data_IF_327469392272
#
_entry.id   IF_327469392272
#
_cell.length_a   1.000
_cell.length_b   1.000
_cell.length_c   1.000
_cell.angle_alpha   90.00
_cell.angle_beta   90.00
_cell.angle_gamma   90.00
#
_symmetry.space_group_name_H-M   'P 1'
#
loop_
_entity.id
_entity.type
_entity.pdbx_description
1 polymer ?
#
# COMPACT_ATOMS: atom_id res chain seq x y z
N UNK A 1 2.21 -0.39 20.17
CA UNK A 1 1.66 0.79 20.52
C UNK A 1 0.27 0.64 21.31
N UNK A 2 0.27 1.80 21.42
CA UNK A 2 -0.91 2.15 22.67
C UNK A 2 -1.87 2.77 21.91
N UNK A 3 -3.14 2.01 21.47
CA UNK A 3 -3.78 2.02 20.93
C UNK A 3 -5.72 1.97 21.00
N UNK A 4 -5.38 1.31 22.67
CA UNK A 4 -7.12 0.71 23.07
C UNK A 4 -7.72 1.95 23.81
N UNK A 5 -8.85 2.01 23.29
CA UNK A 5 -9.57 3.43 23.76
C UNK A 5 -9.69 4.41 23.02
N UNK A 6 -8.61 4.78 22.25
CA UNK A 6 -8.39 6.02 21.55
C UNK A 6 -9.85 6.34 20.75
N UNK A 7 -9.40 7.66 19.95
CA UNK A 7 -10.25 8.24 18.61
C UNK A 7 -10.42 6.67 17.37
N UNK A 8 -11.48 6.48 16.96
CA UNK A 8 -11.66 5.72 15.55
C UNK A 8 -11.84 6.63 14.66
N UNK A 9 -11.45 6.35 13.58
CA UNK A 9 -12.53 7.05 12.13
C UNK A 9 -13.52 6.20 12.09
N UNK A 10 -14.21 7.28 11.49
CA UNK A 10 -15.52 7.03 11.14
C UNK A 10 -15.51 6.13 9.64
N UNK A 11 -14.64 7.00 8.83
CA UNK A 11 -13.90 6.96 7.37
C UNK A 11 -13.41 5.14 7.35
N UNK A 12 -14.73 3.89 7.65
CA UNK A 12 -14.00 2.78 7.09
C UNK A 12 -15.72 1.98 6.96
N UNK A 13 -14.66 1.10 5.39
CA UNK A 13 -16.25 0.60 4.80
C UNK A 13 -15.81 -0.60 5.27
N UNK A 14 -16.55 -1.44 6.14
CA UNK A 14 -16.66 -2.73 6.00
C UNK A 14 -17.03 -3.87 5.00
N UNK A 15 -16.30 -4.55 4.83
CA UNK A 15 -17.07 -5.71 3.10
C UNK A 15 -16.87 -6.83 4.01
N UNK A 16 -16.57 -7.23 4.97
CA UNK A 16 -16.05 -8.37 5.40
C UNK A 16 -17.34 -9.32 5.57
N UNK A 17 -17.50 -10.79 5.36
CA UNK A 17 -18.48 -11.32 5.02
C UNK A 17 -19.48 -11.15 4.40
N UNK A 18 -19.64 -10.47 3.43
CA UNK A 18 -20.64 -9.94 2.15
C UNK A 18 -20.41 -11.38 1.34
N UNK A 19 -21.58 -11.35 0.74
CA UNK A 19 -21.80 -12.50 -0.02
C UNK A 19 -21.67 -12.14 -1.37
N UNK A 20 -20.91 -12.45 -2.04
CA UNK A 20 -20.51 -12.81 -3.10
C UNK A 20 -19.20 -12.46 -4.07
N UNK A 21 -18.17 -12.12 -3.33
CA UNK A 21 -16.59 -11.88 -4.02
C UNK A 21 -15.82 -13.34 -3.84
N UNK A 22 -16.04 -14.38 -3.06
CA UNK A 22 -15.60 -15.93 -2.89
C UNK A 22 -15.53 -16.28 -3.70
N UNK A 23 -14.66 -16.39 -5.02
CA UNK A 23 -14.47 -16.83 -6.52
C UNK A 23 -15.38 -17.59 -6.91
N UNK A 24 -15.65 -17.93 -7.35
CA UNK A 24 -17.60 -17.98 -7.88
C UNK A 24 -17.20 -19.62 -7.70
N UNK A 25 -18.10 -20.88 -6.84
CA UNK A 25 -17.90 -21.30 -6.68
C UNK A 25 -18.94 -22.08 -7.87
N UNK A 26 -18.65 -22.06 -9.16
CA UNK A 26 -19.60 -22.88 -9.88
C UNK A 26 -19.54 -24.05 -9.94
N UNK A 27 -20.15 -24.11 -8.25
CA UNK A 27 -21.03 -26.23 -8.29
C UNK A 27 -21.98 -26.92 -9.26
N UNK A 28 -21.11 -26.65 -10.54
CA UNK A 28 -21.94 -27.35 -12.01
C UNK A 28 -21.28 -28.86 -12.24
N UNK A 29 -21.75 -29.54 -11.19
CA UNK A 29 -21.98 -31.25 -11.38
C UNK A 29 -21.51 -30.87 -13.16
N UNK A 30 -20.45 -31.43 -13.45
CA UNK A 30 -20.00 -32.15 -14.51
C UNK A 30 -18.76 -33.37 -14.10
N UNK A 31 -19.04 -34.45 -14.15
CA UNK A 31 -18.61 -35.43 -14.38
C UNK A 31 -16.68 -35.61 -15.01
N UNK A 32 -15.90 -36.51 -14.51
CA UNK A 32 -15.16 -37.25 -14.76
C UNK A 32 -14.56 -36.92 -15.77
N UNK A 33 -13.05 -36.22 -15.43
CA UNK A 33 -11.57 -36.54 -16.58
C UNK A 33 -10.56 -36.27 -16.11
N UNK A 34 -9.64 -37.44 -15.48
CA UNK A 34 -8.45 -36.89 -15.26
C UNK A 34 -6.98 -36.61 -16.66
N UNK A 35 -6.20 -35.20 -16.14
CA UNK A 35 -5.12 -35.27 -16.80
C UNK A 35 -4.06 -34.36 -15.76
N UNK A 36 -3.07 -34.66 -15.35
CA UNK A 36 -1.84 -34.74 -16.05
C UNK A 36 -1.52 -33.20 -14.85
N UNK A 37 -0.24 -34.42 -14.29
CA UNK A 37 0.80 -33.24 -13.82
C UNK A 37 1.65 -31.79 -14.46
N UNK A 38 1.86 -31.11 -14.21
CA UNK A 38 2.82 -29.69 -14.63
C UNK A 38 2.27 -28.32 -15.09
N UNK A 39 2.33 -27.78 -13.60
CA UNK A 39 1.79 -26.18 -13.55
C UNK A 39 2.52 -25.81 -12.78
N UNK A 40 4.23 -25.29 -12.77
CA UNK A 40 4.37 -24.06 -12.23
C UNK A 40 3.63 -22.76 -12.30
N UNK A 41 2.84 -22.84 -10.88
CA UNK A 41 2.32 -21.58 -10.41
C UNK A 41 2.70 -20.91 -10.30
N UNK A 42 2.64 -19.29 -11.01
CA UNK A 42 3.18 -17.91 -10.37
C UNK A 42 2.93 -17.57 -8.96
N UNK A 43 4.04 -17.40 -8.22
CA UNK A 43 4.27 -17.37 -6.88
C UNK A 43 3.57 -15.95 -6.55
N UNK A 44 2.78 -16.27 -5.55
CA UNK A 44 2.03 -15.14 -4.61
C UNK A 44 2.61 -13.31 -5.24
N UNK A 45 4.51 -13.38 -4.93
CA UNK A 45 5.37 -12.42 -4.85
C UNK A 45 4.84 -11.48 -6.51
N UNK A 46 4.82 -12.72 -7.52
CA UNK A 46 5.00 -12.55 -8.95
C UNK A 46 3.12 -11.63 -9.26
N UNK A 47 2.26 -12.08 -8.73
CA UNK A 47 0.99 -11.74 -8.38
C UNK A 47 1.36 -10.33 -7.59
N UNK A 48 1.71 -10.07 -6.76
CA UNK A 48 1.75 -8.55 -5.75
C UNK A 48 2.68 -7.66 -6.90
N UNK A 49 3.95 -8.06 -7.41
CA UNK A 49 4.29 -7.33 -8.36
C UNK A 49 4.09 -6.65 -9.73
N UNK A 50 2.84 -7.86 -10.19
CA UNK A 50 2.25 -7.36 -11.59
C UNK A 50 1.11 -6.87 -11.28
N UNK A 51 0.15 -6.47 -9.90
CA UNK A 51 -0.44 -5.69 -9.82
C UNK A 51 -0.34 -4.21 -9.37
N UNK A 52 0.98 -3.97 -8.58
CA UNK A 52 1.40 -2.73 -8.44
C UNK A 52 2.08 -1.93 -10.19
N UNK A 53 2.61 -3.37 -10.73
CA UNK A 53 3.07 -2.80 -12.03
C UNK A 53 1.92 -2.30 -13.06
N UNK A 54 0.94 -3.29 -13.16
CA UNK A 54 0.18 -2.91 -13.89
C UNK A 54 -0.96 -1.72 -13.78
N UNK A 55 -0.92 -1.65 -12.34
CA UNK A 55 -1.63 -0.49 -12.04
C UNK A 55 -1.02 1.12 -12.43
N UNK A 56 0.32 1.03 -12.34
CA UNK A 56 1.19 2.81 -12.67
C UNK A 56 1.63 2.28 -14.01
N UNK A 57 0.85 1.55 -15.13
CA UNK A 57 1.17 1.24 -16.65
C UNK A 57 -0.20 1.94 -16.70
N UNK A 58 -1.30 1.74 -16.26
CA UNK A 58 -2.55 2.04 -16.24
C UNK A 58 -3.57 1.25 -16.97
N UNK A 59 -2.72 -0.23 -16.44
CA UNK A 59 -3.32 -1.81 -17.62
C UNK A 59 -4.17 -2.58 -16.19
N UNK A 60 -5.28 -2.88 -16.19
CA UNK A 60 -6.06 -3.78 -15.18
C UNK A 60 -4.80 -4.86 -14.95
N UNK A 61 -4.22 -5.34 -13.84
CA UNK A 61 -3.01 -6.15 -13.42
C UNK A 61 -4.23 -7.47 -13.58
N UNK A 62 -4.99 -7.82 -13.22
CA UNK A 62 -5.98 -8.85 -12.99
C UNK A 62 -6.06 -9.44 -15.38
N UNK A 63 -6.23 -8.37 -16.02
CA UNK A 63 -6.52 -8.92 -17.13
C UNK A 63 -5.35 -9.04 -17.59
N UNK A 64 -3.76 -8.22 -17.50
CA UNK A 64 -2.50 -8.75 -17.72
C UNK A 64 -2.39 -10.44 -17.21
N UNK A 65 -2.64 -10.55 -15.88
CA UNK A 65 -2.57 -11.94 -15.70
C UNK A 65 -3.63 -13.32 -16.13
N UNK A 66 -4.53 -12.89 -16.25
CA UNK A 66 -5.64 -13.79 -17.10
C UNK A 66 -5.60 -13.87 -18.69
N UNK A 67 -4.82 -12.87 -19.26
CA UNK A 67 -3.97 -12.65 -20.50
C UNK A 67 -2.65 -13.61 -20.38
N UNK A 68 -1.86 -13.68 -19.63
CA UNK A 68 -1.01 -14.69 -19.47
C UNK A 68 -1.44 -16.42 -18.91
N UNK A 69 -2.33 -16.53 -18.78
CA UNK A 69 -2.93 -17.53 -18.36
C UNK A 69 -3.56 -18.18 -19.83
N UNK A 70 -4.33 -17.25 -20.65
CA UNK A 70 -4.89 -17.11 -21.39
C UNK A 70 -4.37 -17.39 -23.14
N UNK A 71 -2.83 -16.69 -22.80
CA UNK A 71 -2.10 -16.57 -24.29
C UNK A 71 -2.82 -15.64 -25.22
N UNK A 72 -4.27 -15.29 -24.64
CA UNK A 72 -4.97 -14.24 -25.86
C UNK A 72 -3.57 -12.73 -25.95
N UNK A 73 -3.87 -11.98 -26.80
CA UNK A 73 -3.72 -10.80 -27.14
C UNK A 73 -4.56 -9.67 -27.13
N UNK A 74 -3.58 -9.00 -26.37
CA UNK A 74 -4.68 -7.19 -25.68
C UNK A 74 -5.29 -6.18 -27.10
N UNK A 75 -6.28 -6.94 -27.48
CA UNK A 75 -7.11 -6.26 -28.37
C UNK A 75 -8.43 -6.28 -28.27
N UNK A 76 -9.17 -4.79 -27.82
CA UNK A 76 -10.66 -4.95 -27.51
C UNK A 76 -11.46 -5.39 -26.55
N UNK A 77 -11.89 -4.36 -25.69
CA UNK A 77 -12.98 -4.55 -24.59
C UNK A 77 -13.07 -3.09 -24.63
N UNK A 78 -13.88 -2.38 -25.36
CA UNK A 78 -14.66 -1.41 -25.31
C UNK A 78 -15.90 -1.42 -23.80
N UNK A 79 -15.81 -0.28 -23.42
CA UNK A 79 -16.81 0.16 -22.53
C UNK A 79 -18.19 -0.74 -22.01
N UNK A 80 -17.74 -1.16 -20.34
CA UNK A 80 -18.88 -1.98 -20.28
C UNK A 80 -18.98 -1.55 -18.79
N UNK A 81 -20.22 -0.63 -19.17
CA UNK A 81 -20.63 -0.42 -17.58
C UNK A 81 -20.80 -0.44 -16.09
N UNK A 82 -20.23 0.42 -15.40
CA UNK A 82 -20.74 0.11 -13.89
C UNK A 82 -21.16 -0.84 -13.14
N UNK A 83 -20.17 -1.93 -12.79
CA UNK A 83 -20.27 -2.52 -11.93
C UNK A 83 -20.69 -1.45 -10.43
N UNK A 84 -21.87 -2.01 -9.74
CA UNK A 84 -22.69 -1.79 -8.83
C UNK A 84 -21.56 -1.51 -7.66
N UNK A 85 -21.29 -0.63 -6.91
CA UNK A 85 -20.58 -0.34 -6.00
C UNK A 85 -21.56 -0.79 -4.91
N UNK A 86 -20.76 -2.29 -4.43
CA UNK A 86 -21.29 -3.14 -3.38
C UNK A 86 -20.27 -2.26 -2.01
N UNK A 87 -21.79 -1.37 -1.29
CA UNK A 87 -21.07 -0.12 -0.01
C UNK A 87 -21.23 -1.39 0.84
N UNK A 88 -20.08 -1.29 1.54
CA UNK A 88 -20.14 -2.25 2.72
C UNK A 88 -20.96 -1.54 4.27
N UNK A 89 -20.43 -2.23 5.12
CA UNK A 89 -20.85 -1.07 6.31
C UNK A 89 -20.47 -0.02 6.64
N UNK A 90 -20.71 1.20 6.45
CA UNK A 90 -20.01 2.10 7.20
C UNK A 90 -19.80 2.49 8.43
N UNK A 91 -18.52 2.58 8.77
CA UNK A 91 -18.67 3.35 10.30
C UNK A 91 -17.22 1.76 10.96
N UNK A 92 -16.74 2.64 11.84
CA UNK A 92 -15.78 1.67 12.85
C UNK A 92 -16.34 0.52 13.13
N UNK A 93 -15.88 -0.69 12.82
CA UNK A 93 -15.92 -2.11 13.29
C UNK A 93 -15.44 -2.42 14.86
N UNK A 94 -16.57 -3.44 15.01
CA UNK A 94 -16.40 -3.26 16.43
C UNK A 94 -16.00 -4.60 17.37
N UNK A 95 -15.21 -5.51 15.80
CA UNK A 95 -14.05 -6.58 16.44
C UNK A 95 -12.54 -5.93 16.68
N UNK A 96 -11.87 -6.66 17.48
CA UNK A 96 -10.81 -5.77 18.00
C UNK A 96 -9.87 -5.44 16.73
N UNK A 97 -9.15 -6.27 15.70
CA UNK A 97 -8.77 -5.99 14.29
C UNK A 97 -9.43 -5.12 13.55
N UNK A 98 -10.46 -4.74 13.67
CA UNK A 98 -11.21 -3.59 13.06
C UNK A 98 -10.76 -1.98 13.77
N UNK A 99 -11.25 -2.40 14.96
CA UNK A 99 -11.47 -1.29 16.29
C UNK A 99 -9.96 -1.01 15.66
N UNK A 100 -8.39 -1.65 15.99
CA UNK A 100 -6.92 -1.41 15.84
C UNK A 100 -6.89 -0.37 14.66
N UNK A 101 -7.32 -0.83 13.20
CA UNK A 101 -7.17 -0.19 11.92
C UNK A 101 -7.77 0.91 11.75
N UNK A 102 -9.37 1.21 12.18
CA UNK A 102 -9.95 2.11 12.45
C UNK A 102 -9.42 2.86 12.98
N UNK A 103 -7.84 2.82 14.50
CA UNK A 103 -7.50 3.92 15.21
C UNK A 103 -6.54 4.51 14.78
N UNK A 104 -5.78 3.57 13.94
CA UNK A 104 -4.43 4.21 13.02
C UNK A 104 -5.00 5.08 12.24
N UNK A 105 -6.00 5.00 11.35
CA UNK A 105 -6.56 5.34 10.50
C UNK A 105 -7.26 6.88 11.35
N UNK A 106 -7.47 6.86 12.39
CA UNK A 106 -8.18 8.34 13.09
C UNK A 106 -6.90 8.91 13.39
N UNK A 107 -5.86 8.25 13.53
CA UNK A 107 -4.40 9.01 13.93
C UNK A 107 -4.08 9.54 12.88
N UNK A 108 -3.90 8.98 12.01
CA UNK A 108 -3.52 9.44 10.28
C UNK A 108 -4.25 10.54 10.04
N UNK A 109 -5.42 11.13 10.20
CA UNK A 109 -6.23 11.99 10.27
C UNK A 109 -6.07 13.27 10.83
N UNK A 110 -5.85 12.74 12.03
CA UNK A 110 -5.13 14.15 13.08
C UNK A 110 -4.02 14.25 12.68
N UNK A 111 -2.97 13.85 12.46
CA UNK A 111 -1.34 14.50 11.98
C UNK A 111 -1.75 14.92 10.71
N UNK A 112 -2.57 14.55 9.66
CA UNK A 112 -2.70 14.79 8.27
C UNK A 112 -3.11 15.64 8.08
N UNK A 113 -4.70 16.02 9.15
CA UNK A 113 -5.26 17.31 9.37
C UNK A 113 -4.65 18.65 10.19
N UNK A 114 -3.88 18.45 10.85
CA UNK A 114 -3.02 19.54 11.64
C UNK A 114 -1.52 20.40 10.55
N UNK A 115 -1.10 18.92 9.71
CA UNK A 115 -0.27 19.03 8.91
C UNK A 115 -0.73 20.36 7.54
N UNK A 116 -1.94 19.90 6.78
CA UNK A 116 -2.78 20.58 6.48
C UNK A 116 -2.56 22.01 6.23
N UNK A 117 -3.67 22.04 7.85
CA UNK A 117 -3.53 22.68 8.32
C UNK A 117 -2.74 24.11 8.23
N UNK A 118 -1.52 23.31 8.75
CA UNK A 118 -0.21 24.51 8.90
C UNK A 118 -0.07 25.24 7.20
N UNK A 119 -0.16 23.95 6.12
CA UNK A 119 0.31 24.62 5.07
C UNK A 119 -0.43 25.29 4.38
N UNK A 120 -2.27 25.59 5.13
CA UNK A 120 -3.02 26.66 4.74
C UNK A 120 -3.63 25.61 3.99
N UNK A 121 -3.72 24.67 3.83
CA UNK A 121 -4.62 24.04 2.85
C UNK A 121 -5.73 23.13 3.81
N UNK A 122 -6.84 22.06 3.25
CA UNK A 122 -7.53 21.40 3.78
C UNK A 122 -7.26 19.50 3.27
N UNK A 123 -7.34 18.93 4.40
CA UNK A 123 -6.97 17.41 4.26
C UNK A 123 -8.86 16.85 3.79
N UNK A 124 -8.34 16.02 3.11
CA UNK A 124 -9.98 14.92 2.75
C UNK A 124 -9.00 13.96 3.25
N UNK A 125 -9.90 13.02 3.92
CA UNK A 125 -9.42 11.93 4.40
C UNK A 125 -10.06 10.56 3.87
N UNK A 126 -9.08 9.74 3.29
CA UNK A 126 -9.70 8.57 2.59
C UNK A 126 -10.84 7.99 3.31
N UNK A 127 -11.26 6.77 2.90
CA UNK A 127 -12.11 5.61 3.50
C UNK A 127 -11.23 4.74 3.17
N UNK A 128 -10.99 3.89 4.18
CA UNK A 128 -10.26 2.63 4.61
C UNK A 128 -11.33 1.50 4.36
N UNK A 129 -11.35 0.89 3.27
CA UNK A 129 -11.59 -0.20 2.94
C UNK A 129 -11.55 -1.39 3.71
N UNK A 130 -11.96 -2.09 4.32
CA UNK A 130 -11.79 -3.71 4.95
C UNK A 130 -11.85 -5.09 4.47
N UNK A 131 -11.72 -5.72 3.62
CA UNK A 131 -12.50 -6.85 3.11
C UNK A 131 -11.76 -8.05 3.33
N UNK A 132 -12.48 -9.30 2.86
CA UNK A 132 -12.15 -10.38 2.78
C UNK A 132 -11.54 -11.51 1.28
N UNK A 133 -11.04 -11.94 0.72
CA UNK A 133 -9.98 -12.55 -0.15
C UNK A 133 -10.39 -11.43 -1.10
N UNK A 134 -11.24 -10.84 -1.82
CA UNK A 134 -11.68 -10.12 -2.71
C UNK A 134 -12.54 -9.01 -2.88
N UNK A 135 -12.26 -7.91 -3.18
CA UNK A 135 -13.20 -6.88 -3.45
C UNK A 135 -13.28 -5.92 -4.70
N UNK A 136 -13.87 -5.25 -5.27
CA UNK A 136 -13.87 -4.44 -6.36
C UNK A 136 -13.48 -2.78 -5.95
N UNK A 137 -12.66 -2.68 -6.33
CA UNK A 137 -12.41 -1.05 -6.42
C UNK A 137 -12.29 -0.56 -7.74
N UNK A 138 -12.33 0.93 -7.89
CA UNK A 138 -11.40 1.78 -9.17
C UNK A 138 -10.50 1.65 -9.87
N UNK A 139 -9.85 0.92 -9.03
CA UNK A 139 -8.61 0.46 -9.58
C UNK A 139 -8.18 -1.34 -9.73
N UNK A 140 -9.45 -1.67 -10.37
CA UNK A 140 -9.19 -3.19 -10.41
C UNK A 140 -9.87 -3.90 -9.00
N UNK A 141 -10.02 -5.51 -9.25
CA UNK A 141 -9.89 -6.41 -7.74
C UNK A 141 -9.12 -6.05 -7.14
N UNK A 142 -9.39 -5.69 -5.53
CA UNK A 142 -8.86 -6.24 -4.63
C UNK A 142 -8.44 -7.17 -4.49
N UNK A 143 -7.35 -7.84 -3.92
CA UNK A 143 -7.26 -9.75 -3.51
C UNK A 143 -6.56 -9.38 -2.38
N UNK A 144 -6.57 -10.44 -1.38
CA UNK A 144 -5.52 -10.83 -0.49
C UNK A 144 -3.77 -10.54 -0.92
N UNK A 145 -3.83 -12.05 -2.16
CA UNK A 145 -2.79 -11.79 -2.55
C UNK A 145 -1.76 -10.15 -3.07
N UNK A 146 -2.77 -9.35 -3.31
CA UNK A 146 -1.96 -7.89 -4.02
C UNK A 146 -1.39 -7.02 -2.71
N UNK A 147 -1.83 -7.22 -1.59
CA UNK A 147 -1.67 -6.49 -0.09
C UNK A 147 -2.42 -5.67 -0.11
N UNK A 148 -2.58 -4.92 1.03
CA UNK A 148 -3.05 -3.25 0.94
C UNK A 148 -2.39 -2.40 -0.12
N UNK A 149 -3.39 -1.58 -0.33
CA UNK A 149 -3.08 -0.76 -1.48
C UNK A 149 -3.87 1.10 -1.32
N UNK A 150 -3.68 2.15 -1.79
CA UNK A 150 -3.96 3.23 -2.47
C UNK A 150 -4.94 3.19 -3.98
N UNK A 151 -5.68 3.33 -3.86
CA UNK A 151 -6.32 3.70 -5.40
C UNK A 151 -6.91 4.82 -5.30
N UNK A 152 -5.99 5.72 -6.15
CA UNK A 152 -6.12 6.89 -6.87
C UNK A 152 -7.66 7.27 -7.54
N UNK A 153 -8.35 6.33 -8.11
CA UNK A 153 -9.32 6.67 -8.79
C UNK A 153 -10.69 6.80 -7.81
N UNK A 154 -10.46 6.22 -6.88
CA UNK A 154 -11.77 6.39 -5.88
C UNK A 154 -10.62 7.27 -4.31
N UNK A 155 -10.03 7.15 -4.57
CA UNK A 155 -9.48 8.01 -2.58
C UNK A 155 -9.47 6.86 -1.60
N UNK A 156 -9.64 6.14 -1.81
CA UNK A 156 -9.79 4.72 -0.97
C UNK A 156 -8.38 3.96 -0.62
N UNK A 157 -8.02 3.41 0.48
CA UNK A 157 -7.54 2.44 0.88
C UNK A 157 -7.87 1.29 1.00
N UNK A 158 -7.31 0.07 0.53
CA UNK A 158 -8.08 -1.72 0.66
C UNK A 158 -7.03 -2.55 1.35
N UNK A 159 -7.63 -3.00 2.69
CA UNK A 159 -7.02 -4.30 3.08
C UNK A 159 -7.22 -5.04 3.72
N UNK A 160 -7.15 -6.56 3.01
CA UNK A 160 -7.63 -7.55 4.02
C UNK A 160 -6.76 -7.94 5.01
N UNK A 161 -7.31 -7.87 6.48
CA UNK A 161 -6.79 -8.27 7.72
C UNK A 161 -5.90 -9.25 7.72
N UNK A 162 -6.16 -10.38 6.70
CA UNK A 162 -5.13 -11.59 6.86
C UNK A 162 -3.65 -11.04 6.52
N UNK A 163 -3.43 -10.12 5.99
CA UNK A 163 -2.21 -9.40 5.32
C UNK A 163 -1.34 -9.57 6.56
N UNK A 164 -2.33 -9.01 7.84
CA UNK A 164 -1.54 -9.08 9.21
C UNK A 164 -1.05 -10.31 9.31
N UNK A 165 -1.69 -11.86 9.35
CA UNK A 165 -1.27 -13.24 9.49
C UNK A 165 0.08 -13.08 8.63
N UNK A 166 0.06 -12.81 6.94
CA UNK A 166 1.43 -12.72 6.22
C UNK A 166 2.43 -11.87 6.46
N UNK A 167 2.54 -10.83 7.25
CA UNK A 167 3.16 -9.80 7.70
C UNK A 167 3.82 -10.41 9.14
N UNK A 168 3.12 -11.34 10.07
CA UNK A 168 4.04 -11.55 10.83
C UNK A 168 4.54 -13.26 10.32
N UNK A 169 3.79 -14.10 9.84
CA UNK A 169 4.07 -15.37 9.41
C UNK A 169 5.05 -15.23 8.44
N UNK A 170 4.99 -15.20 7.11
CA UNK A 170 5.77 -14.78 5.90
C UNK A 170 6.99 -13.86 6.21
N UNK A 171 6.54 -12.87 6.46
CA UNK A 171 7.47 -11.56 6.15
C UNK A 171 8.37 -11.40 7.34
N UNK A 172 8.00 -12.14 8.56
CA UNK A 172 8.84 -12.38 9.86
C UNK A 172 8.93 -10.54 10.34
N UNK A 173 7.43 -9.76 10.41
CA UNK A 173 7.37 -8.37 10.92
C UNK A 173 6.55 -8.74 11.49
N UNK A 174 6.20 -8.80 12.57
CA UNK A 174 4.99 -9.24 13.79
C UNK A 174 5.26 -7.72 14.50
N UNK A 175 4.25 -7.41 14.95
CA UNK A 175 3.81 -6.19 16.04
C UNK A 175 2.89 -5.06 15.67
N UNK A 176 1.69 -4.68 15.95
CA UNK A 176 0.92 -4.25 15.59
C UNK A 176 1.38 -2.26 15.07
N UNK A 177 2.21 -2.60 15.68
CA UNK A 177 3.43 -1.16 14.70
C UNK A 177 3.76 -1.58 13.59
N UNK A 178 4.02 -2.21 13.28
CA UNK A 178 4.57 -3.21 12.08
C UNK A 178 2.85 -2.86 11.17
N UNK A 179 1.79 -3.29 11.63
CA UNK A 179 0.95 -3.34 10.81
C UNK A 179 -0.47 -1.73 10.96
N UNK A 180 0.62 -1.03 11.81
CA UNK A 180 -0.02 0.48 12.04
C UNK A 180 1.03 1.07 10.87
N UNK A 181 2.07 0.79 10.64
CA UNK A 181 2.93 1.64 9.35
C UNK A 181 2.93 1.36 8.35
N UNK A 182 1.99 -0.38 7.77
CA UNK A 182 1.31 -0.65 6.55
C UNK A 182 0.60 0.43 6.39
N UNK A 183 -0.88 0.76 7.20
CA UNK A 183 -1.72 1.31 7.31
C UNK A 183 -1.32 3.42 7.10
N UNK A 184 -0.64 3.72 7.62
CA UNK A 184 0.40 4.61 7.53
C UNK A 184 0.72 4.58 6.36
N UNK A 185 1.90 3.67 5.67
CA UNK A 185 1.98 4.21 4.13
C UNK A 185 1.20 4.26 3.06
N UNK A 186 0.50 3.57 3.13
CA UNK A 186 -1.11 3.78 2.36
C UNK A 186 -2.14 5.08 2.50
N UNK A 187 -1.91 5.78 3.41
CA UNK A 187 -2.53 6.95 3.75
C UNK A 187 -0.89 8.28 3.10
N UNK A 188 0.10 7.66 3.14
CA UNK A 188 1.33 7.96 2.50
C UNK A 188 1.06 8.55 0.77
N UNK A 189 0.40 7.23 0.67
CA UNK A 189 0.13 7.31 -1.29
C UNK A 189 -0.99 8.37 -0.95
N UNK A 190 -2.33 8.18 -0.12
CA UNK A 190 -3.37 9.77 0.17
C UNK A 190 -2.96 10.70 -0.07
N UNK A 191 -1.60 10.93 0.75
CA UNK A 191 -1.06 12.23 1.09
C UNK A 191 -0.33 12.69 -0.26
N UNK A 192 0.31 11.97 -1.24
CA UNK A 192 0.66 11.96 -2.17
C UNK A 192 -0.10 13.22 -3.21
N UNK A 193 -1.31 11.66 -3.27
CA UNK A 193 -2.25 12.13 -4.33
C UNK A 193 -3.09 14.18 -4.05
N UNK A 194 -3.28 14.25 -2.74
CA UNK A 194 -4.00 14.79 -2.24
C UNK A 194 -2.71 16.53 -2.61
N UNK A 195 -1.62 16.40 -2.46
CA UNK A 195 -0.60 17.15 -2.60
C UNK A 195 -0.05 17.17 -4.41
N UNK A 196 -1.18 16.42 -5.12
CA UNK A 196 -1.16 16.29 -6.75
C UNK A 196 0.36 15.72 -6.77
N UNK A 197 1.06 15.09 -6.61
CA UNK A 197 2.18 14.50 -6.58
C UNK A 197 1.77 13.35 -7.83
N UNK A 198 1.08 12.31 -7.28
CA UNK A 198 0.27 11.14 -8.15
C UNK A 198 0.53 11.85 -9.83
N UNK A 199 -0.54 12.55 -9.60
CA UNK A 199 -1.01 12.83 -11.10
C UNK A 199 0.34 13.51 -11.88
N UNK A 200 1.06 14.16 -11.12
CA UNK A 200 2.20 14.69 -11.77
C UNK A 200 3.43 13.73 -12.53
N UNK A 201 3.33 12.59 -11.45
CA UNK A 201 4.36 11.32 -11.99
C UNK A 201 3.61 10.99 -12.72
N UNK A 202 2.60 10.68 -12.58
CA UNK A 202 1.75 9.76 -14.30
C UNK A 202 2.10 10.20 -15.37
N UNK A 203 1.80 11.79 -15.10
CA UNK A 203 2.02 12.58 -16.50
C UNK A 203 3.44 12.28 -17.02
N UNK A 204 4.69 12.37 -16.38
CA UNK A 204 5.97 12.16 -16.74
C UNK A 204 6.56 10.67 -16.82
N UNK A 205 5.38 9.66 -16.38
CA UNK A 205 5.38 8.16 -17.07
C UNK A 205 4.91 7.94 -18.16
N UNK A 206 4.09 8.29 -18.44
CA UNK A 206 3.91 8.28 -20.01
C UNK A 206 4.88 8.42 -21.20
N UNK A 207 6.37 8.88 -20.74
CA UNK A 207 7.33 9.67 -21.72
C UNK A 207 8.28 9.09 -21.29
N UNK A 208 8.46 8.36 -20.42
CA UNK A 208 9.46 7.91 -19.81
C UNK A 208 9.47 6.37 -20.61
N UNK A 209 10.66 5.53 -20.33
CA UNK A 209 11.20 4.20 -20.40
C UNK A 209 10.64 3.41 -19.10
N UNK A 210 10.61 2.11 -19.53
CA UNK A 210 10.09 1.22 -18.26
C UNK A 210 11.12 1.26 -17.55
N UNK A 211 12.48 1.25 -17.47
CA UNK A 211 13.37 1.33 -16.21
C UNK A 211 13.84 2.91 -15.75
N UNK A 212 13.37 4.24 -15.96
CA UNK A 212 13.13 5.30 -16.01
C UNK A 212 11.58 5.58 -14.85
N UNK A 213 10.52 4.75 -15.43
CA UNK A 213 9.38 4.58 -14.76
C UNK A 213 9.25 4.08 -13.46
N UNK A 214 10.18 2.46 -13.38
CA UNK A 214 10.71 2.29 -12.11
C UNK A 214 11.08 3.09 -10.92
N UNK A 215 12.55 3.29 -11.61
CA UNK A 215 13.25 4.83 -10.59
C UNK A 215 12.15 5.67 -10.09
N UNK A 216 11.03 6.02 -10.94
CA UNK A 216 10.60 7.15 -10.42
C UNK A 216 9.25 6.28 -9.40
N UNK A 217 8.86 5.09 -9.77
CA UNK A 217 7.84 4.40 -8.67
C UNK A 217 8.71 4.25 -7.36
N UNK A 218 9.79 3.74 -7.34
CA UNK A 218 10.87 3.43 -5.90
C UNK A 218 10.45 5.01 -4.99
N UNK A 219 10.81 6.43 -6.20
CA UNK A 219 10.77 7.90 -4.96
C UNK A 219 9.33 7.90 -4.73
N UNK A 220 8.40 7.33 -5.14
CA UNK A 220 7.10 7.39 -4.61
C UNK A 220 6.82 6.76 -3.48
N UNK A 221 7.62 5.45 -3.51
CA UNK A 221 7.34 4.56 -2.37
C UNK A 221 7.99 4.66 -1.09
N UNK A 222 9.64 5.01 -1.60
CA UNK A 222 10.20 5.85 -0.29
C UNK A 222 9.72 7.23 0.37
N UNK A 223 8.89 7.84 -0.42
CA UNK A 223 8.03 9.44 -0.07
C UNK A 223 7.39 8.47 0.87
N UNK A 224 6.42 7.93 0.56
CA UNK A 224 4.88 7.19 1.44
C UNK A 224 5.82 6.35 2.76
N UNK A 225 7.24 6.16 2.58
CA UNK A 225 7.74 5.81 3.77
C UNK A 225 8.19 7.11 4.43
N UNK A 226 8.43 7.87 3.82
CA UNK A 226 8.87 9.11 4.86
C UNK A 226 7.69 9.63 5.80
N UNK A 227 6.48 9.54 4.77
CA UNK A 227 5.20 9.62 5.35
C UNK A 227 4.68 9.09 6.57
N UNK A 228 4.79 7.93 6.60
CA UNK A 228 4.71 7.09 7.54
C UNK A 228 5.36 7.37 8.64
N UNK A 229 6.50 7.78 8.59
CA UNK A 229 7.66 7.92 9.15
C UNK A 229 7.50 9.47 10.05
N UNK A 230 6.73 10.12 9.34
CA UNK A 230 6.12 11.66 10.11
C UNK A 230 4.70 11.17 10.48
N UNK A 231 3.98 10.54 10.20
CA UNK A 231 2.83 10.39 11.29
C UNK A 231 3.61 9.29 12.82
N UNK A 232 4.80 8.30 12.40
CA UNK A 232 4.95 7.79 13.76
C UNK A 232 5.71 8.61 14.86
N UNK A 233 6.54 9.96 14.37
CA UNK A 233 6.78 10.68 15.05
C UNK A 233 5.84 11.70 15.96
N UNK A 234 4.62 12.14 14.92
CA UNK A 234 3.65 12.86 15.81
C UNK A 234 3.31 11.68 16.78
N UNK A 235 2.57 10.31 16.69
CA UNK A 235 2.51 9.53 17.56
C UNK A 235 3.51 9.26 18.46
N UNK A 236 4.81 9.23 18.94
CA UNK A 236 4.99 9.74 19.82
C UNK A 236 5.33 10.43 20.54
N UNK A 237 5.11 11.99 19.81
CA UNK A 237 4.99 13.38 20.64
C UNK A 237 3.71 13.38 21.46
N UNK A 238 3.22 12.55 20.68
CA UNK A 238 1.78 12.37 21.52
C UNK A 238 1.53 11.37 22.69
N UNK A 239 3.11 10.83 22.82
CA UNK A 239 3.13 9.39 23.89
C UNK A 239 2.06 8.65 23.75
N UNK A 240 1.84 7.95 22.66
CA UNK A 240 1.04 6.80 21.96
C UNK A 240 2.13 5.11 21.41
N UNK A 241 3.57 5.83 21.13
CA UNK A 241 4.96 5.02 21.04
C UNK A 241 4.97 4.01 22.40
N UNK A 242 5.46 3.05 22.26
CA UNK A 242 6.18 2.10 23.19
C UNK A 242 7.52 2.02 22.70
N UNK A 243 8.45 1.53 23.81
CA UNK A 243 9.52 0.73 23.69
C UNK A 243 9.33 -0.79 22.25
N UNK A 244 10.43 -0.40 21.38
CA UNK A 244 10.28 -1.57 20.04
C UNK A 244 9.24 -1.14 18.80
N UNK A 245 8.70 -0.27 19.43
CA UNK A 245 7.58 -0.33 18.18
C UNK A 245 7.96 0.71 16.59
N UNK A 246 9.22 1.56 17.07
CA UNK A 246 9.62 2.48 15.66
C UNK A 246 10.62 0.86 15.12
N UNK A 247 11.10 -0.01 16.08
CA UNK A 247 12.06 -1.09 15.44
C UNK A 247 10.91 -2.47 14.96
N UNK A 248 9.66 -2.24 14.91
CA UNK A 248 9.07 -3.11 14.74
C UNK A 248 8.58 -2.58 12.56
N UNK A 249 7.93 -1.00 13.12
CA UNK A 249 7.85 -0.88 11.60
C UNK A 249 8.96 -0.93 10.39
N UNK A 250 10.78 -0.48 11.10
CA UNK A 250 11.38 -0.64 10.41
C UNK A 250 12.12 -1.65 9.98
N UNK A 251 11.27 -2.87 10.83
CA UNK A 251 11.17 -4.24 10.11
C UNK A 251 10.63 -4.56 9.24
N UNK A 252 9.44 -4.10 9.51
CA UNK A 252 8.29 -3.90 8.33
C UNK A 252 9.12 -3.70 7.12
N UNK A 253 9.15 -1.92 7.34
CA UNK A 253 9.54 -1.39 6.22
C UNK A 253 10.43 -2.05 4.97
N UNK A 254 11.79 -3.21 6.10
CA UNK A 254 12.30 -3.67 5.37
C UNK A 254 12.21 -5.04 4.87
N UNK A 255 11.58 -5.97 5.44
CA UNK A 255 10.79 -6.82 5.11
C UNK A 255 9.92 -6.69 3.61
N UNK A 256 9.17 -6.03 3.34
CA UNK A 256 8.99 -5.49 2.19
C UNK A 256 9.20 -4.67 1.28
N UNK A 257 10.42 -4.32 1.16
CA UNK A 257 11.64 -4.47 0.22
C UNK A 257 11.67 -5.11 -1.29
N UNK A 258 11.80 -4.53 -2.10
CA UNK A 258 12.01 -5.33 -3.35
C UNK A 258 12.99 -6.75 -3.22
N UNK A 259 13.96 -6.44 -2.55
CA UNK A 259 15.14 -7.12 -2.49
C UNK A 259 14.78 -8.48 -1.73
N UNK A 260 14.55 -7.89 -0.89
CA UNK A 260 13.81 -8.75 0.75
C UNK A 260 12.88 -10.16 -0.09
N UNK A 261 11.72 -8.93 -0.64
CA UNK A 261 10.44 -10.22 -1.36
C UNK A 261 10.94 -11.03 -2.52
N UNK A 262 11.72 -10.49 -3.24
CA UNK A 262 12.78 -11.44 -4.39
C UNK A 262 13.42 -12.45 -4.22
N UNK A 263 14.51 -12.49 -2.99
CA UNK A 263 15.60 -13.05 -2.50
C UNK A 263 13.99 -14.49 -1.79
N UNK A 264 13.37 -14.18 -1.32
CA UNK A 264 12.60 -15.03 -0.40
C UNK A 264 11.61 -15.98 -1.51
N UNK A 265 11.18 -15.33 -2.07
CA UNK A 265 10.34 -16.23 -3.53
C UNK A 265 11.14 -17.16 -3.94
N UNK A 266 12.25 -16.39 -5.11
CA UNK A 266 13.04 -17.32 -5.75
C UNK A 266 14.54 -17.04 -5.63
N UNK A 267 15.13 -16.85 -4.61
CA UNK A 267 16.39 -17.14 -3.76
C UNK A 267 17.36 -16.05 -4.14
N UNK A 268 17.15 -14.82 -5.18
CA UNK A 268 18.21 -14.00 -5.37
C UNK A 268 16.75 -12.75 -6.12
N UNK A 269 17.67 -11.80 -6.27
CA UNK A 269 17.14 -10.17 -6.86
C UNK A 269 17.73 -9.93 -7.85
N UNK A 270 16.96 -9.24 -8.57
CA UNK A 270 16.76 -8.27 -9.81
C UNK A 270 16.74 -7.01 -9.29
N UNK A 271 17.69 -6.16 -9.28
CA UNK A 271 17.63 -4.72 -9.02
C UNK A 271 16.65 -3.91 -10.00
N UNK A 272 17.10 -4.38 -11.35
CA UNK A 272 16.06 -3.61 -12.84
C UNK A 272 14.56 -3.81 -12.19
N UNK A 273 14.47 -4.85 -12.06
CA UNK A 273 13.19 -4.90 -12.25
C UNK A 273 12.15 -4.09 -10.58
N UNK A 274 12.98 -3.56 -9.34
CA UNK A 274 12.38 -3.13 -8.49
C UNK A 274 11.53 -1.92 -9.12
N UNK A 275 10.50 -1.59 -7.94
CA UNK A 275 9.46 -0.65 -8.17
C UNK A 275 9.15 -0.39 -6.88
N UNK A 276 9.35 -0.71 -5.74
CA UNK A 276 9.08 -0.25 -4.18
C UNK A 276 10.37 0.30 -3.90
N UNK A 277 11.52 -0.10 -4.39
CA UNK A 277 12.71 0.13 -3.35
C UNK A 277 13.76 -1.12 -2.41
N UNK A 278 14.42 -0.82 -2.22
CA UNK A 278 15.34 -1.87 -1.61
C UNK A 278 14.86 -1.23 0.23
N UNK A 279 15.34 -2.85 0.82
CA UNK A 279 14.92 -2.92 2.67
C UNK A 279 15.89 -1.81 2.97
N UNK A 280 17.28 -1.75 2.70
CA UNK A 280 17.79 -0.58 3.19
C UNK A 280 16.98 0.86 2.85
N UNK A 281 16.81 1.40 1.62
CA UNK A 281 16.18 2.26 1.58
C UNK A 281 14.65 2.71 2.12
N UNK A 282 13.75 1.61 2.20
CA UNK A 282 12.45 1.87 2.54
C UNK A 282 12.71 2.34 4.28
N UNK A 283 13.69 1.28 4.90
CA UNK A 283 13.66 1.78 6.11
C UNK A 283 14.27 2.58 6.77
N UNK A 284 15.39 3.61 5.61
CA UNK A 284 15.88 4.54 5.73
C UNK A 284 15.55 5.77 5.93
N UNK A 285 14.65 5.41 4.91
CA UNK A 285 13.45 7.19 4.76
C UNK A 285 12.24 6.90 5.12
N UNK A 286 11.98 5.89 6.06
CA UNK A 286 10.75 5.72 7.17
C UNK A 286 11.37 6.34 8.48
N UNK A 287 12.71 5.98 9.00
CA UNK A 287 13.70 6.24 10.08
C UNK A 287 14.05 8.25 10.05
N UNK A 288 14.38 7.93 8.76
CA UNK A 288 14.31 9.64 8.28
C UNK A 288 13.60 10.31 9.18
N UNK A 289 12.54 10.44 8.91
CA UNK A 289 11.46 11.36 9.87
C UNK A 289 10.72 10.81 10.85
N UNK A 290 11.12 9.62 11.31
CA UNK A 290 10.75 10.18 12.78
C UNK A 290 12.43 10.64 13.62
N UNK A 291 13.30 10.64 13.23
CA UNK A 291 14.53 11.54 14.09
C UNK A 291 14.29 12.55 13.47
N UNK A 292 14.21 13.46 12.49
CA UNK A 292 14.15 14.96 12.27
C UNK A 292 13.58 15.58 12.71
N UNK A 293 14.24 16.53 13.76
CA UNK A 293 13.56 17.55 13.94
C UNK A 293 12.88 18.81 13.43
N UNK A 294 11.87 19.25 12.81
CA UNK A 294 11.67 21.04 11.80
C UNK A 294 12.68 21.97 12.65
N UNK A 295 14.00 21.95 11.90
CA UNK A 295 14.95 22.95 11.93
C UNK A 295 13.97 24.27 11.74
N UNK A 296 13.65 24.82 12.05
CA UNK A 296 12.95 26.36 12.01
C UNK A 296 11.74 26.58 11.94
N UNK A 297 11.37 27.70 12.73
CA UNK A 297 9.69 28.10 12.08
C UNK A 297 9.60 28.50 10.72
N UNK A 298 10.23 28.95 10.46
CA UNK A 298 10.06 28.98 8.50
C UNK A 298 10.20 27.60 7.99
N UNK A 299 10.21 26.53 8.74
CA UNK A 299 10.50 24.87 7.79
C UNK A 299 9.27 24.36 8.46
N UNK A 300 8.75 24.54 9.46
CA UNK A 300 7.34 23.86 9.17
C UNK A 300 6.17 24.21 8.63
N UNK A 301 6.12 24.96 6.95
CA UNK A 301 4.94 25.04 6.34
C UNK A 301 5.32 23.91 5.29
N UNK A 302 6.75 23.16 5.87
CA UNK A 302 6.17 22.14 4.65
C UNK A 302 6.63 20.71 5.54
N UNK A 303 6.03 19.36 5.41
CA UNK A 303 6.55 18.14 5.57
C UNK A 303 7.86 18.05 5.21
N UNK A 304 8.13 17.29 6.62
CA UNK A 304 10.05 17.26 6.75
C UNK A 304 10.28 16.82 5.47
N UNK A 305 11.38 17.25 4.63
CA UNK A 305 12.23 16.81 3.49
C UNK A 305 11.86 15.41 3.04
N UNK A 306 10.89 15.27 2.46
CA UNK A 306 10.54 14.03 1.74
C UNK A 306 10.84 14.34 0.38
N UNK A 307 10.97 15.36 0.41
CA UNK A 307 11.20 16.29 -1.58
C UNK A 307 12.29 16.27 -2.46
N UNK A 308 13.64 15.99 -1.00
CA UNK A 308 14.75 16.22 -1.33
C UNK A 308 15.30 15.24 -1.69
N UNK A 309 15.73 14.46 -2.48
CA UNK A 309 16.94 13.38 -3.15
C UNK A 309 17.65 14.23 -2.65
N UNK A 310 18.40 13.15 -1.71
CA UNK A 310 19.48 13.55 -1.62
C UNK A 310 20.91 13.44 -2.76
N UNK A 311 21.79 14.85 -2.20
CA UNK A 311 22.77 14.59 -3.45
C UNK A 311 23.55 13.48 -3.64
N UNK A 312 23.70 12.49 -2.12
CA UNK A 312 24.22 11.30 -1.96
C UNK A 312 23.19 10.28 -2.66
N UNK A 313 22.28 10.38 -3.30
CA UNK A 313 21.69 9.63 -5.03
C UNK A 313 22.43 9.45 -6.03
N UNK A 314 23.18 10.84 -6.19
CA UNK A 314 24.09 10.96 -7.54
C UNK A 314 25.74 9.89 -7.20
N UNK A 315 25.77 9.74 -6.00
CA UNK A 315 26.84 8.62 -5.97
C UNK A 315 26.88 7.06 -6.48
N UNK A 316 25.55 6.84 -6.27
CA UNK A 316 24.78 5.53 -6.55
C UNK A 316 24.69 5.31 -7.78
N UNK A 317 24.96 6.02 -8.78
CA UNK A 317 24.48 5.34 -10.27
C UNK A 317 26.23 5.37 -10.91
N UNK A 318 26.97 4.36 -10.49
CA UNK A 318 28.00 3.70 -11.24
C UNK A 318 27.90 2.41 -11.06
#
# INVERSE_FOLDING_TARGET
>A
MRWVGRRESSNIEDRRGMPGMDGGGLGGSFGGGGFGRGGGGLGIGAVALIVVVGWIAGVNPIDLLSSLENGTSLSDQGSGNGAGQTTGKVGAPTDKDGEFVATVLGDTETTWGDMFKTMGKTYSAPTLVIFDGSTPSACGTATTAAGPFYCPNDGKVYIDLAFYRELQDRFDAPGDFAEAYVVAHEVGHHVQDELGTLGKVDAERQRMSDADSNKLSIRIELQADCYAGIWARDEEKRGFIEVGDVDEALNAAAQVGDDAIQKRERGYAVPETFNHGTSAQRSRWFKRATTTEPSTPATRSRPAKCDRGDRAQRVEQV
#
